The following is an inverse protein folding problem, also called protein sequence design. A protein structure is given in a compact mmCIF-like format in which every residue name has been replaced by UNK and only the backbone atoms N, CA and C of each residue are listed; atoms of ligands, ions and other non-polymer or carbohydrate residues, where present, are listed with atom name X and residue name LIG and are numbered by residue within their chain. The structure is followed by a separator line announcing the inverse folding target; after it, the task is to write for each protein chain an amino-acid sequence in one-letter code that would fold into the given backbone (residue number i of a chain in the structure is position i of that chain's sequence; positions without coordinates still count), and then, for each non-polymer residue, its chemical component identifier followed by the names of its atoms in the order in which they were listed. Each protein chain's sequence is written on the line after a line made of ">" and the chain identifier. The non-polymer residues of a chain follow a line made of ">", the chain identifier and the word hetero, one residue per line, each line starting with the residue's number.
data_IF_929772702129
#
_entry.id   IF_929772702129
#
_cell.length_a   1.000
_cell.length_b   1.000
_cell.length_c   1.000
_cell.angle_alpha   90.00
_cell.angle_beta   90.00
_cell.angle_gamma   90.00
#
_symmetry.space_group_name_H-M   'P 1'
#
loop_
_entity.id
_entity.type
_entity.pdbx_description
1 polymer ?
#
# COMPACT_ATOMS: atom_id res chain seq x y z
N UNK A 1 58.37 22.00 -9.25
CA UNK A 1 56.85 22.38 -9.77
C UNK A 1 56.71 20.64 -10.12
N UNK A 2 57.42 20.17 -10.96
CA UNK A 2 56.80 18.57 -10.89
C UNK A 2 56.17 17.73 -10.19
N UNK A 3 56.62 17.44 -8.65
CA UNK A 3 56.48 17.18 -8.01
C UNK A 3 54.80 17.21 -7.44
N UNK A 4 54.33 18.56 -7.59
CA UNK A 4 53.38 18.93 -6.95
C UNK A 4 51.50 18.62 -7.39
N UNK A 5 52.36 18.48 -9.28
CA UNK A 5 51.29 18.34 -10.05
C UNK A 5 50.51 16.57 -9.89
N UNK A 6 51.67 15.36 -9.55
CA UNK A 6 51.48 14.25 -8.91
C UNK A 6 50.95 13.99 -8.11
N UNK A 7 51.18 15.31 -7.26
CA UNK A 7 49.95 15.09 -5.55
C UNK A 7 48.36 15.13 -5.70
N UNK A 8 48.68 16.41 -6.57
CA UNK A 8 46.93 16.62 -6.86
C UNK A 8 46.30 15.93 -7.61
N UNK A 9 46.63 14.61 -8.27
CA UNK A 9 46.05 13.83 -8.87
C UNK A 9 45.98 13.16 -8.07
N UNK A 10 46.93 12.34 -7.20
CA UNK A 10 46.36 11.19 -6.29
C UNK A 10 45.21 12.12 -4.98
N UNK A 11 45.16 12.96 -4.94
CA UNK A 11 43.97 13.28 -4.04
C UNK A 11 42.96 13.32 -4.47
N UNK A 12 43.19 14.15 -5.81
CA UNK A 12 42.08 13.99 -6.50
C UNK A 12 40.70 12.64 -6.71
N UNK A 13 41.69 11.50 -7.49
CA UNK A 13 41.27 10.23 -7.53
C UNK A 13 40.85 9.30 -6.02
N UNK A 14 41.91 9.67 -5.33
CA UNK A 14 41.22 9.15 -3.86
C UNK A 14 39.57 9.50 -3.43
N UNK A 15 39.45 11.02 -3.34
CA UNK A 15 38.04 11.51 -3.32
C UNK A 15 37.07 10.80 -4.38
N UNK A 16 36.96 10.85 -4.88
CA UNK A 16 36.36 10.07 -6.30
C UNK A 16 36.27 8.81 -5.70
N UNK A 17 37.38 7.85 -5.58
CA UNK A 17 37.12 6.90 -5.18
C UNK A 17 36.27 6.39 -3.52
N UNK A 18 36.08 7.73 -2.71
CA UNK A 18 35.51 7.37 -2.03
C UNK A 18 33.85 7.60 -1.67
N UNK A 19 33.42 8.63 -2.58
CA UNK A 19 32.24 8.61 -3.28
C UNK A 19 32.20 7.83 -3.47
N UNK A 20 32.25 6.68 -4.67
CA UNK A 20 31.74 5.85 -5.66
C UNK A 20 31.48 4.35 -4.67
N UNK A 21 32.13 4.64 -3.26
CA UNK A 21 31.67 3.53 -2.30
C UNK A 21 31.18 3.66 -1.33
N UNK A 22 30.09 4.35 -1.60
CA UNK A 22 29.36 4.86 -0.67
C UNK A 22 27.89 4.33 -1.12
N UNK A 23 27.87 2.77 -1.40
CA UNK A 23 26.55 2.44 -1.27
C UNK A 23 25.41 3.03 -0.69
N UNK A 24 24.75 3.85 -1.51
CA UNK A 24 23.42 4.53 -1.03
C UNK A 24 22.41 3.41 0.15
N UNK A 25 22.52 3.98 1.60
CA UNK A 25 21.57 2.67 2.69
C UNK A 25 20.46 3.26 1.89
N UNK A 26 19.46 2.67 1.88
CA UNK A 26 18.29 3.13 1.71
C UNK A 26 17.50 3.35 3.36
N UNK A 27 16.88 4.14 3.59
CA UNK A 27 15.54 3.94 4.82
C UNK A 27 14.68 3.20 4.93
N UNK A 28 14.52 1.73 5.22
CA UNK A 28 13.07 1.09 5.32
C UNK A 28 12.25 1.63 6.39
N UNK A 29 10.86 1.62 5.96
CA UNK A 29 10.10 1.76 6.58
C UNK A 29 8.79 1.08 6.78
N UNK A 30 7.44 1.03 7.60
CA UNK A 30 6.92 -0.02 7.69
C UNK A 30 5.78 1.39 7.73
N UNK A 31 4.56 0.96 7.33
CA UNK A 31 3.15 1.57 7.50
C UNK A 31 2.44 0.78 7.87
N UNK A 32 1.07 1.87 8.57
CA UNK A 32 -0.14 0.64 8.82
C UNK A 32 -0.72 1.84 9.15
N UNK A 33 -2.09 1.62 9.12
CA UNK A 33 -3.43 1.66 10.21
C UNK A 33 -4.40 0.56 10.39
N UNK A 34 -5.14 0.58 11.69
CA UNK A 34 -5.70 -0.26 12.09
C UNK A 34 -6.77 0.67 12.44
N UNK A 35 -8.31 0.47 12.07
CA UNK A 35 -9.82 0.91 12.39
C UNK A 35 -10.50 0.45 12.26
N UNK A 36 -11.89 1.00 13.47
CA UNK A 36 -13.10 -0.28 13.55
C UNK A 36 -13.83 0.42 12.13
N UNK A 37 -14.62 -1.00 11.53
CA UNK A 37 -15.29 0.01 10.54
C UNK A 37 -16.64 -1.28 10.04
N UNK A 38 -17.04 -1.26 9.02
CA UNK A 38 -18.33 -2.32 8.68
C UNK A 38 -17.81 -3.38 7.65
N UNK A 39 -18.29 -4.55 7.40
CA UNK A 39 -17.95 -5.12 5.95
C UNK A 39 -18.86 -5.08 4.98
N UNK A 40 -19.10 -5.70 4.08
CA UNK A 40 -20.06 -5.55 2.90
C UNK A 40 -21.77 -5.50 3.23
N UNK A 41 -21.77 -6.62 4.93
CA UNK A 41 -22.91 -6.98 5.14
C UNK A 41 -23.39 -6.05 6.46
N UNK A 42 -22.76 -4.87 6.73
CA UNK A 42 -22.67 -4.09 8.09
C UNK A 42 -22.21 -4.76 9.34
N UNK A 43 -22.07 -5.75 9.46
CA UNK A 43 -21.07 -6.42 10.53
C UNK A 43 -20.09 -5.74 11.13
N UNK A 44 -19.75 -5.12 12.23
CA UNK A 44 -18.25 -4.32 12.85
C UNK A 44 -17.13 -5.72 12.81
N UNK A 45 -15.99 -5.21 12.46
CA UNK A 45 -14.54 -5.65 12.06
C UNK A 45 -13.67 -4.54 12.22
N UNK A 46 -12.51 -5.13 12.44
CA UNK A 46 -11.62 -4.28 12.42
C UNK A 46 -10.65 -4.38 10.43
N UNK A 47 -10.48 -3.36 10.53
CA UNK A 47 -9.68 -3.46 9.04
C UNK A 47 -8.24 -2.43 9.27
N UNK A 48 -7.24 -3.38 8.09
CA UNK A 48 -5.63 -3.08 8.71
C UNK A 48 -5.39 -3.04 7.21
N UNK A 49 -4.66 -1.81 6.96
CA UNK A 49 -3.76 -0.83 5.69
C UNK A 49 -2.26 -0.83 6.16
N UNK A 50 -1.49 -1.79 5.35
CA UNK A 50 -0.07 -1.58 5.45
C UNK A 50 0.34 -1.55 4.16
N UNK A 51 1.60 -1.00 4.10
CA UNK A 51 2.96 -0.96 3.21
C UNK A 51 3.92 -1.24 3.44
N UNK A 52 5.39 -1.15 2.59
CA UNK A 52 6.66 -0.94 2.80
C UNK A 52 7.21 0.29 1.98
N UNK A 53 7.92 1.10 2.78
CA UNK A 53 8.98 1.83 1.81
C UNK A 53 10.29 1.83 1.93
N UNK A 54 11.05 2.08 0.74
CA UNK A 54 12.86 2.46 0.30
C UNK A 54 13.12 3.55 0.32
N UNK A 55 13.20 4.32 1.16
CA UNK A 55 13.91 5.75 0.72
C UNK A 55 15.02 6.46 0.71
N UNK A 56 15.54 6.39 -0.22
CA UNK A 56 16.86 6.89 -0.51
C UNK A 56 16.92 7.95 -0.78
N UNK A 57 18.61 8.49 -0.67
CA UNK A 57 19.00 9.79 -0.22
C UNK A 57 18.82 10.74 -1.20
N UNK A 58 18.52 12.09 -1.51
CA UNK A 58 18.33 12.92 -2.70
C UNK A 58 19.57 12.77 -3.32
N UNK A 59 20.64 12.80 -3.08
CA UNK A 59 21.93 12.27 -3.73
C UNK A 59 22.35 11.28 -4.64
N UNK A 60 21.22 10.13 -4.52
CA UNK A 60 21.40 8.77 -4.91
C UNK A 60 20.45 8.82 -6.03
N UNK A 61 20.79 8.34 -7.42
CA UNK A 61 20.28 8.10 -8.66
C UNK A 61 18.81 7.03 -8.69
N UNK A 62 19.15 6.57 -7.88
CA UNK A 62 17.38 5.30 -7.42
C UNK A 62 16.58 6.39 -6.98
N UNK A 63 15.04 6.33 -7.24
CA UNK A 63 13.81 6.89 -7.10
C UNK A 63 13.89 6.07 -5.49
N UNK A 64 12.55 6.35 -4.45
CA UNK A 64 12.13 6.02 -3.33
C UNK A 64 11.22 4.73 -3.74
N UNK A 65 11.14 3.48 -3.38
CA UNK A 65 10.10 2.19 -3.62
C UNK A 65 9.58 2.07 -2.42
N UNK A 66 8.39 1.26 -3.09
CA UNK A 66 7.02 0.76 -2.31
C UNK A 66 6.73 -0.13 -2.84
N UNK A 67 6.04 -1.36 -1.51
CA UNK A 67 5.35 -2.35 -2.09
C UNK A 67 3.66 -1.81 -2.62
N UNK A 68 3.02 -2.73 -2.45
CA UNK A 68 1.99 -2.66 -2.82
C UNK A 68 0.91 -2.47 -1.62
N UNK A 69 0.03 -1.16 -1.45
CA UNK A 69 -1.04 -0.92 -0.01
C UNK A 69 -1.80 -2.52 -0.20
N UNK A 70 -1.78 -2.93 1.06
CA UNK A 70 -2.44 -4.19 1.37
C UNK A 70 -3.51 -4.08 2.02
N UNK A 71 -4.91 -3.83 1.86
CA UNK A 71 -5.87 -3.57 2.65
C UNK A 71 -6.69 -4.86 3.00
N UNK A 72 -6.68 -5.38 4.66
CA UNK A 72 -7.27 -6.37 4.98
C UNK A 72 -8.52 -6.29 5.94
N UNK A 73 -9.11 -7.67 5.68
CA UNK A 73 -10.42 -6.87 6.88
C UNK A 73 -10.69 -8.16 7.40
N UNK A 74 -10.73 -7.95 9.05
CA UNK A 74 -10.81 -8.48 10.16
C UNK A 74 -11.82 -10.25 9.49
N UNK A 75 -11.74 -11.30 9.78
CA UNK A 75 -12.50 -12.17 9.29
C UNK A 75 -12.76 -12.61 7.98
N UNK A 76 -11.65 -12.35 7.02
CA UNK A 76 -11.59 -12.61 5.87
C UNK A 76 -10.38 -13.17 5.25
N UNK A 77 -10.90 -13.76 4.28
CA UNK A 77 -9.81 -14.06 3.67
C UNK A 77 -9.38 -13.38 2.06
N UNK A 78 -10.36 -12.56 1.87
CA UNK A 78 -9.71 -11.53 1.02
C UNK A 78 -8.95 -10.29 1.36
N UNK A 79 -7.78 -10.54 0.46
CA UNK A 79 -6.62 -9.48 0.39
C UNK A 79 -6.36 -8.66 -0.51
N UNK A 80 -7.02 -7.23 -0.51
CA UNK A 80 -6.68 -6.08 -1.60
C UNK A 80 -5.31 -5.86 -2.18
N UNK A 81 -5.06 -5.65 -2.91
CA UNK A 81 -3.59 -4.99 -3.07
C UNK A 81 -3.58 -3.74 -4.01
N UNK A 82 -3.68 -2.51 -3.21
CA UNK A 82 -3.64 -1.26 -4.63
C UNK A 82 -2.44 -1.07 -4.84
N UNK A 83 -2.16 -0.96 -6.01
CA UNK A 83 -0.77 -0.47 -6.64
C UNK A 83 -0.98 0.96 -7.74
N UNK A 84 -0.06 1.68 -7.63
CA UNK A 84 0.04 2.56 -8.98
C UNK A 84 0.06 1.67 -10.20
N UNK A 85 0.18 3.28 -11.76
CA UNK A 85 0.15 2.60 -12.78
C UNK A 85 1.78 2.49 -12.68
N UNK A 86 2.08 1.88 -14.12
CA UNK A 86 3.30 0.69 -14.16
C UNK A 86 3.43 -0.08 -13.42
N UNK A 87 3.24 -0.26 -11.97
CA UNK A 87 3.53 -1.54 -11.31
C UNK A 87 2.74 -2.42 -11.56
N UNK A 88 3.67 -3.95 -11.84
CA UNK A 88 3.32 -5.18 -12.12
C UNK A 88 1.82 -5.72 -11.24
N UNK A 89 0.80 -6.21 -11.87
CA UNK A 89 -0.28 -6.52 -11.94
C UNK A 89 -1.40 -5.44 -11.11
N UNK A 90 -0.57 -4.33 -11.58
CA UNK A 90 -1.61 -3.13 -11.05
C UNK A 90 -3.05 -3.04 -11.57
N UNK A 91 -3.25 -3.69 -12.61
CA UNK A 91 -4.56 -3.94 -13.64
C UNK A 91 -4.65 -2.81 -14.88
N UNK A 92 -5.90 -2.40 -15.79
CA UNK A 92 -5.89 -1.08 -16.06
C UNK A 92 -7.50 -0.42 -16.06
N UNK A 93 -7.91 -0.35 -14.94
CA UNK A 93 -8.60 -0.09 -13.99
C UNK A 93 -8.72 2.03 -13.76
N UNK A 94 -7.87 2.35 -14.12
CA UNK A 94 -7.62 4.04 -13.97
C UNK A 94 -6.29 4.08 -13.67
N UNK A 95 -6.15 5.93 -13.10
CA UNK A 95 -4.95 6.23 -12.65
C UNK A 95 -4.73 6.26 -11.22
N UNK A 96 -3.53 6.63 -10.74
CA UNK A 96 -3.51 6.57 -9.14
C UNK A 96 -3.29 5.26 -8.18
N UNK A 97 -3.26 5.03 -7.09
CA UNK A 97 -2.99 4.16 -6.44
C UNK A 97 -4.19 3.24 -6.19
N UNK A 98 -4.36 2.41 -6.10
CA UNK A 98 -5.83 1.83 -6.77
C UNK A 98 -6.08 0.08 -7.16
N UNK A 99 -6.96 -0.40 -6.23
CA UNK A 99 -7.36 -1.91 -7.05
C UNK A 99 -8.62 -2.12 -7.74
N UNK A 100 -8.34 -3.04 -9.06
CA UNK A 100 -9.11 -3.46 -9.64
C UNK A 100 -10.25 -4.39 -9.44
N UNK A 101 -11.86 -4.30 -9.96
CA UNK A 101 -12.47 -5.28 -9.32
C UNK A 101 -12.20 -6.42 -10.10
N UNK A 102 -12.59 -7.69 -9.53
CA UNK A 102 -12.03 -9.17 -10.19
C UNK A 102 -13.03 -9.36 -10.68
N UNK A 103 -13.34 -9.85 -12.19
CA UNK A 103 -14.43 -10.47 -12.32
C UNK A 103 -14.90 -11.78 -11.88
N UNK A 104 -16.41 -11.86 -12.02
CA UNK A 104 -16.94 -12.94 -10.83
C UNK A 104 -16.57 -13.09 -9.88
N UNK A 105 -15.83 -11.76 -8.55
CA UNK A 105 -15.76 -12.33 -7.62
C UNK A 105 -16.40 -10.57 -6.93
N UNK A 106 -15.93 -9.58 -7.57
CA UNK A 106 -16.66 -7.95 -7.02
C UNK A 106 -17.50 -7.11 -8.24
N UNK A 107 -18.58 -7.00 -7.66
CA UNK A 107 -19.38 -5.80 -8.26
C UNK A 107 -19.14 -4.67 -7.92
N UNK A 108 -19.22 -3.63 -9.23
CA UNK A 108 -18.99 -2.34 -8.44
C UNK A 108 -20.15 -1.65 -8.38
N UNK A 109 -20.43 -0.65 -7.50
CA UNK A 109 -21.74 -0.35 -6.94
C UNK A 109 -21.75 1.29 -7.28
N UNK A 110 -20.86 1.83 -7.09
CA UNK A 110 -20.68 3.37 -7.64
C UNK A 110 -20.39 3.79 -8.37
N UNK A 111 -20.63 3.39 -9.97
CA UNK A 111 -20.20 3.97 -11.28
C UNK A 111 -20.23 5.02 -11.71
N UNK A 112 -19.42 6.34 -12.01
CA UNK A 112 -19.34 6.92 -12.41
C UNK A 112 -19.14 8.24 -11.18
N UNK A 113 -18.98 7.91 -10.27
CA UNK A 113 -18.55 9.15 -8.97
C UNK A 113 -17.20 9.65 -9.11
N UNK A 114 -16.93 9.69 -10.56
CA UNK A 114 -15.19 10.29 -10.55
C UNK A 114 -14.60 8.97 -10.79
N UNK A 115 -14.70 8.20 -10.20
CA UNK A 115 -13.92 6.63 -10.48
C UNK A 115 -14.00 6.11 -11.62
N UNK A 116 -12.65 5.75 -12.05
CA UNK A 116 -12.34 4.91 -13.88
C UNK A 116 -13.37 3.46 -13.56
N UNK A 117 -13.50 3.43 -14.88
CA UNK A 117 -14.42 2.05 -14.82
C UNK A 117 -13.45 0.70 -14.47
N UNK A 118 -14.27 -0.46 -13.79
CA UNK A 118 -13.67 -1.44 -12.83
C UNK A 118 -12.66 -1.10 -11.81
N UNK A 119 -12.32 0.25 -11.37
CA UNK A 119 -11.95 0.38 -10.21
C UNK A 119 -12.66 0.10 -8.98
N UNK A 120 -12.34 -0.65 -7.65
CA UNK A 120 -12.24 -1.41 -6.92
C UNK A 120 -12.52 -0.51 -5.59
N UNK A 121 -11.16 -0.09 -5.34
CA UNK A 121 -10.03 0.34 -3.96
C UNK A 121 -9.34 1.81 -4.78
N UNK A 122 -9.58 3.00 -4.27
CA UNK A 122 -8.75 4.15 -4.86
C UNK A 122 -8.33 4.63 -3.70
N UNK A 123 -6.75 4.82 -3.49
CA UNK A 123 -6.42 6.06 -2.46
C UNK A 123 -6.18 6.98 -2.75
N UNK A 124 -7.03 8.22 -1.80
CA UNK A 124 -6.40 9.38 -2.11
C UNK A 124 -6.87 10.35 -3.91
N UNK A 125 -8.10 9.67 -3.97
CA UNK A 125 -9.02 9.41 -5.35
C UNK A 125 -9.04 11.26 -6.22
N UNK A 126 -8.82 11.88 -4.99
CA UNK A 126 -8.56 13.75 -4.85
C UNK A 126 -6.96 14.12 -5.51
N UNK A 127 -6.09 12.88 -5.85
CA UNK A 127 -4.90 13.04 -6.34
C UNK A 127 -4.26 11.93 -6.78
N UNK A 128 -4.70 12.13 -7.81
CA UNK A 128 -4.31 10.98 -8.97
C UNK A 128 -3.40 10.51 -9.55
N UNK A 129 -2.06 11.96 -9.53
CA UNK A 129 -0.59 11.39 -10.11
C UNK A 129 0.02 11.18 -8.51
N UNK A 130 -0.49 10.68 -7.39
CA UNK A 130 0.51 10.21 -6.37
C UNK A 130 0.74 8.98 -6.23
N UNK A 131 2.08 8.81 -5.90
CA UNK A 131 3.10 7.34 -6.07
C UNK A 131 2.97 7.07 -4.53
N UNK A 132 2.41 5.66 -4.32
CA UNK A 132 3.14 5.31 -3.09
C UNK A 132 4.28 5.87 -2.04
N UNK A 133 5.17 5.73 -2.76
CA UNK A 133 6.55 6.28 -1.64
C UNK A 133 6.20 7.78 -1.10
N UNK A 134 5.13 8.29 -2.21
CA UNK A 134 4.82 9.76 -1.60
C UNK A 134 3.58 10.21 -0.98
N UNK A 135 2.97 9.02 -0.14
CA UNK A 135 1.68 9.09 0.55
C UNK A 135 1.82 10.23 1.63
N UNK A 136 0.57 10.82 1.61
CA UNK A 136 0.44 11.99 2.53
C UNK A 136 0.17 11.16 4.20
N UNK A 137 0.62 11.70 5.64
CA UNK A 137 0.43 11.30 6.47
C UNK A 137 -1.43 10.79 6.60
N UNK A 138 -1.97 11.79 6.43
CA UNK A 138 -3.56 11.77 5.98
C UNK A 138 -4.13 10.61 5.09
N UNK A 139 -4.83 9.47 5.03
CA UNK A 139 -5.16 8.92 3.84
C UNK A 139 -6.98 9.02 3.32
N UNK A 140 -7.19 9.12 2.39
CA UNK A 140 -8.60 8.54 1.87
C UNK A 140 -8.81 7.67 1.17
N UNK A 141 -9.27 6.37 1.84
CA UNK A 141 -9.45 5.07 1.15
C UNK A 141 -10.92 4.97 0.57
N UNK A 142 -11.31 5.11 -0.73
CA UNK A 142 -12.88 5.14 -1.54
C UNK A 142 -12.59 3.42 -1.84
N UNK A 143 -13.81 3.04 -1.44
CA UNK A 143 -14.44 1.15 -1.61
C UNK A 143 -15.69 1.74 -2.56
N UNK A 144 -15.39 1.30 -3.91
CA UNK A 144 -16.32 1.29 -4.97
C UNK A 144 -17.49 0.46 -5.00
N UNK A 145 -17.06 -0.64 -4.63
CA UNK A 145 -17.54 -2.39 -5.01
C UNK A 145 -17.54 -3.32 -3.51
N UNK A 146 -18.67 -4.48 -3.78
CA UNK A 146 -18.82 -5.32 -2.81
C UNK A 146 -18.82 -6.27 -3.27
N UNK A 147 -18.38 -7.67 -2.47
CA UNK A 147 -18.10 -9.15 -3.22
C UNK A 147 -19.40 -9.33 -3.65
N UNK A 148 -19.56 -10.69 -4.48
CA UNK A 148 -20.78 -10.95 -5.13
C UNK A 148 -20.72 -11.83 -4.26
N UNK A 149 -20.16 -12.63 -3.70
CA UNK A 149 -20.53 -13.93 -2.33
C UNK A 149 -19.60 -13.59 -1.50
N UNK A 150 -20.50 -13.13 -0.05
CA UNK A 150 -19.22 -12.75 0.97
C UNK A 150 -19.10 -13.90 1.48
N UNK A 151 -19.61 -15.35 0.93
CA UNK A 151 -19.09 -16.03 1.83
C UNK A 151 -19.23 -17.52 0.68
N UNK A 152 -18.03 -18.19 0.75
CA UNK A 152 -17.58 -19.08 -0.59
C UNK A 152 -17.08 -20.65 0.34
N UNK A 153 -17.66 -21.94 -0.43
CA UNK A 153 -16.56 -23.14 -0.55
C UNK A 153 -15.53 -23.16 -1.07
N UNK A 154 -14.46 -23.30 -0.45
CA UNK A 154 -13.29 -23.71 -1.18
C UNK A 154 -12.76 -24.62 -0.15
N UNK A 155 -12.13 -25.56 -1.15
CA UNK A 155 -11.83 -27.12 -1.17
C UNK A 155 -12.47 -27.59 0.07
N UNK A 156 -13.82 -27.80 0.36
CA UNK A 156 -14.92 -27.79 1.41
C UNK A 156 -14.76 -27.35 2.84
N UNK A 157 -13.51 -26.34 2.60
CA UNK A 157 -13.89 -24.95 4.13
C UNK A 157 -14.85 -24.08 3.73
N UNK A 158 -15.77 -23.51 4.17
CA UNK A 158 -16.40 -22.38 4.45
C UNK A 158 -15.42 -21.25 4.54
N UNK A 159 -15.58 -20.43 3.40
CA UNK A 159 -14.24 -18.73 3.69
C UNK A 159 -15.33 -17.74 3.49
N UNK A 160 -14.95 -16.96 4.55
CA UNK A 160 -15.59 -15.67 4.37
C UNK A 160 -14.63 -14.64 3.67
N UNK A 161 -15.31 -13.82 2.59
CA UNK A 161 -14.56 -12.95 1.18
C UNK A 161 -14.73 -11.39 1.59
N UNK A 162 -15.75 -11.48 2.53
CA UNK A 162 -16.45 -10.08 2.68
C UNK A 162 -15.55 -9.12 3.12
N UNK A 163 -15.60 -7.81 3.00
CA UNK A 163 -14.46 -6.86 3.02
C UNK A 163 -15.18 -5.39 3.19
N UNK A 164 -14.13 -4.42 3.90
CA UNK A 164 -14.49 -3.29 3.67
C UNK A 164 -15.78 -2.52 3.22
N UNK A 165 -17.03 -2.11 3.64
CA UNK A 165 -18.29 -1.87 3.22
C UNK A 165 -17.38 -0.52 2.01
N UNK A 166 -18.21 -0.82 0.82
CA UNK A 166 -18.50 0.45 -0.40
C UNK A 166 -19.21 1.42 0.17
N UNK A 167 -18.59 2.79 0.36
CA UNK A 167 -18.70 3.84 0.32
C UNK A 167 -18.80 4.84 -0.55
N UNK A 168 -19.32 5.92 -0.78
CA UNK A 168 -19.32 6.95 -1.78
C UNK A 168 -18.55 8.19 -1.14
N UNK A 169 -18.39 8.56 0.34
CA UNK A 169 -17.54 8.71 1.29
C UNK A 169 -16.16 8.36 2.03
N UNK A 170 -14.87 8.57 1.44
CA UNK A 170 -13.71 8.41 1.67
C UNK A 170 -13.76 7.96 3.42
N UNK A 171 -13.16 6.49 3.71
CA UNK A 171 -12.57 5.92 5.09
C UNK A 171 -11.20 7.26 5.07
N UNK A 172 -11.51 7.92 5.96
CA UNK A 172 -10.16 8.59 6.70
C UNK A 172 -9.15 8.06 7.66
N UNK A 173 -7.91 7.81 7.08
CA UNK A 173 -6.59 7.36 7.99
C UNK A 173 -5.84 7.45 8.36
N UNK A 174 -4.93 7.57 9.27
CA UNK A 174 -3.90 8.24 9.89
C UNK A 174 -3.01 6.96 10.27
N UNK A 175 -1.82 7.03 9.07
CA UNK A 175 -1.28 5.41 9.09
C UNK A 175 0.30 5.96 10.43
N UNK A 176 0.43 4.93 11.13
CA UNK A 176 1.74 4.75 11.94
C UNK A 176 2.67 4.23 10.91
N UNK A 177 3.99 5.35 10.80
CA UNK A 177 5.14 5.35 10.16
C UNK A 177 6.15 5.19 11.51
N UNK A 178 6.80 3.52 10.81
CA UNK A 178 8.21 3.34 12.16
C UNK A 178 9.23 2.33 11.00
N UNK A 179 10.61 2.77 11.30
CA UNK A 179 11.60 2.11 10.98
C UNK A 179 11.44 0.47 10.79
N UNK A 180 11.90 -0.32 10.06
CA UNK A 180 11.80 -1.35 9.96
C UNK A 180 12.47 -2.59 10.76
N UNK A 181 12.02 -3.37 11.34
CA UNK A 181 12.60 -3.75 12.22
C UNK A 181 12.53 -3.33 13.64
N UNK A 182 12.00 -2.40 14.08
CA UNK A 182 11.32 -1.56 15.59
C UNK A 182 10.46 -2.39 16.12
N UNK A 183 10.55 -2.48 17.19
CA UNK A 183 8.73 -3.11 18.09
C UNK A 183 7.89 -2.45 17.26
N UNK A 184 7.42 -1.31 16.87
CA UNK A 184 6.59 -0.10 16.37
C UNK A 184 6.81 -0.88 15.38
N UNK A 185 7.38 -1.20 14.13
CA UNK A 185 7.05 -1.53 12.89
C UNK A 185 6.00 -2.92 12.79
N UNK A 186 5.56 -3.24 13.58
CA UNK A 186 4.60 -4.48 13.19
C UNK A 186 3.49 -3.88 13.90
N UNK A 187 2.34 -3.79 12.81
CA UNK A 187 0.60 -3.78 12.91
C UNK A 187 0.39 -5.01 14.32
N UNK A 188 -0.96 -4.14 14.83
CA UNK A 188 -1.57 -4.70 16.00
C UNK A 188 -2.18 -6.03 14.50
N UNK A 189 -2.17 -7.57 15.54
CA UNK A 189 -2.97 -8.64 14.79
C UNK A 189 -4.52 -8.56 15.12
N UNK A 190 -5.35 -9.14 14.33
CA UNK A 190 -6.80 -9.12 14.20
C UNK A 190 -7.04 -9.66 15.76
N UNK A 191 -8.24 -9.39 16.65
CA UNK A 191 -8.49 -10.40 17.55
C UNK A 191 -9.64 -11.68 16.46
N UNK A 192 -8.80 -12.56 16.41
CA UNK A 192 -9.31 -13.70 15.86
C UNK A 192 -10.58 -14.47 16.35
N UNK A 193 -10.44 -14.06 18.20
CA UNK A 193 -12.00 -14.65 18.89
C UNK A 193 -13.36 -14.31 18.06
N UNK A 194 -12.85 -13.24 17.68
CA UNK A 194 -14.37 -12.38 17.49
C UNK A 194 -15.26 -13.37 15.83
N UNK A 195 -13.98 -14.23 15.13
CA UNK A 195 -13.85 -14.64 13.57
C UNK A 195 -14.58 -16.26 13.98
N UNK A 196 -15.06 -16.27 14.92
CA UNK A 196 -15.71 -17.78 15.29
C UNK A 196 -17.28 -17.55 15.00
N UNK A 197 -17.73 -18.05 13.85
CA UNK A 197 -19.07 -18.41 13.81
C UNK A 197 -19.26 -20.07 14.34
N UNK A 198 -20.40 -19.91 15.03
CA UNK A 198 -20.96 -21.16 15.29
C UNK A 198 -21.33 -21.68 14.10
#
# INVERSE_FOLDING_TARGET
>A
MARDIARRWLLGSLAAGLVAGMSGCASYYSHYAMFPAENSRGEPRQVRVSWLTAEYPDWWLQDDEATAIRVETQCSERVWLLRQAGADGAGDCGPGVRACAEPGLDRVVFPGAGAPAGACLLLNPEQPDLTIPQLPDQLHLRVLCVPMRPVVTRAGEVVDQDYLRASSVPYTLYPKRAPRGSAAARPPAFDESVCRSD
#
